data_IF_607986275058
#
_entry.id   IF_607986275058
#
_cell.length_a   1.000
_cell.length_b   1.000
_cell.length_c   1.000
_cell.angle_alpha   90.00
_cell.angle_beta   90.00
_cell.angle_gamma   90.00
#
_symmetry.space_group_name_H-M   'P 1'
#
loop_
_entity.id
_entity.type
_entity.pdbx_description
1 polymer ?
#
# COMPACT_ATOMS: atom_id res chain seq x y z
N UNK A 1 -20.82 2.54 -6.59
CA UNK A 1 -20.37 2.29 -5.45
C UNK A 1 -19.95 4.04 -5.39
N UNK A 2 -19.97 4.56 -4.44
CA UNK A 2 -18.91 6.27 -4.21
C UNK A 2 -17.64 6.17 -3.76
N UNK A 3 -16.88 6.99 -4.51
CA UNK A 3 -15.82 6.77 -4.01
C UNK A 3 -15.75 7.49 -2.22
N UNK A 4 -16.42 7.82 -1.40
CA UNK A 4 -16.37 8.37 -0.08
C UNK A 4 -16.54 6.38 0.97
N UNK A 5 -17.32 5.74 -0.04
CA UNK A 5 -17.56 4.20 0.23
C UNK A 5 -16.37 3.43 0.18
N UNK A 6 -15.31 3.53 -1.14
CA UNK A 6 -14.32 2.64 -1.27
C UNK A 6 -13.08 3.49 -0.35
N UNK A 7 -13.27 4.96 0.07
CA UNK A 7 -11.80 5.36 1.19
C UNK A 7 -12.63 4.82 2.36
N UNK A 8 -13.81 4.68 2.87
CA UNK A 8 -14.43 4.24 4.10
C UNK A 8 -13.67 2.79 3.90
N UNK A 9 -14.05 2.00 3.08
CA UNK A 9 -14.10 0.83 3.10
C UNK A 9 -12.51 0.32 3.74
N UNK A 10 -11.46 0.94 2.90
CA UNK A 10 -10.29 0.64 2.51
C UNK A 10 -9.67 1.22 4.18
N UNK A 11 -10.18 2.38 5.12
CA UNK A 11 -9.83 2.83 6.05
C UNK A 11 -9.80 2.00 6.76
N UNK A 12 -11.17 0.63 6.98
CA UNK A 12 -11.94 0.25 7.73
C UNK A 12 -10.99 -0.58 7.50
N UNK A 13 -10.04 -1.42 6.46
CA UNK A 13 -9.54 -2.36 6.32
C UNK A 13 -7.79 -2.24 6.90
N UNK A 14 -7.53 -0.91 6.73
CA UNK A 14 -6.23 -0.41 6.94
C UNK A 14 -6.30 -0.38 8.65
N UNK A 15 -7.63 0.40 9.14
CA UNK A 15 -7.77 0.53 10.72
C UNK A 15 -7.64 -0.94 11.44
N UNK A 16 -8.43 -1.81 10.32
CA UNK A 16 -8.51 -2.85 11.56
C UNK A 16 -7.33 -3.88 11.27
N UNK A 17 -6.45 -3.90 10.14
CA UNK A 17 -5.03 -4.85 10.47
C UNK A 17 -4.28 -4.00 11.08
N UNK A 18 -4.26 -2.14 11.46
CA UNK A 18 -3.61 -1.97 12.82
C UNK A 18 -4.33 -2.18 13.84
N UNK A 19 -5.26 -2.58 14.14
CA UNK A 19 -5.91 -2.77 15.21
C UNK A 19 -5.37 -4.03 15.61
N UNK A 20 -5.76 -5.27 15.08
CA UNK A 20 -4.78 -6.32 14.67
C UNK A 20 -3.51 -6.62 15.41
N UNK A 21 -2.88 -6.05 14.74
CA UNK A 21 -1.54 -5.60 14.74
C UNK A 21 -0.81 -5.38 16.42
N UNK A 22 -1.64 -4.27 16.93
CA UNK A 22 -1.64 -3.69 17.94
C UNK A 22 -2.04 -5.20 19.37
N UNK A 23 -3.08 -5.32 19.06
CA UNK A 23 -3.46 -6.67 19.79
C UNK A 23 -3.06 -8.07 19.91
N UNK A 24 -2.14 -8.43 18.47
CA UNK A 24 -0.69 -9.28 18.51
C UNK A 24 0.42 -9.30 19.36
N UNK A 25 0.91 -7.94 19.41
CA UNK A 25 2.17 -7.03 19.94
C UNK A 25 3.03 -7.57 18.76
N UNK A 26 2.41 -7.01 17.73
CA UNK A 26 3.54 -7.25 16.14
C UNK A 26 4.60 -6.41 16.25
N UNK A 27 4.82 -4.79 17.04
CA UNK A 27 6.27 -4.22 16.88
C UNK A 27 7.65 -5.11 17.71
N UNK A 28 6.78 -5.54 18.98
CA UNK A 28 7.47 -6.48 19.29
C UNK A 28 7.86 -7.81 18.83
N UNK A 29 7.10 -8.27 18.06
CA UNK A 29 7.34 -10.00 17.18
C UNK A 29 8.22 -9.77 16.30
N UNK A 30 8.38 -7.98 15.67
CA UNK A 30 9.29 -7.26 14.59
C UNK A 30 10.47 -6.98 14.92
N UNK A 31 10.72 -6.26 16.29
CA UNK A 31 11.43 -5.90 17.10
C UNK A 31 12.41 -7.61 17.13
N UNK A 32 11.82 -8.51 17.81
CA UNK A 32 12.92 -9.93 18.00
C UNK A 32 13.39 -10.67 17.02
N UNK A 33 12.13 -10.54 15.84
CA UNK A 33 12.23 -11.36 14.61
C UNK A 33 11.06 -13.01 14.91
N UNK A 34 9.92 -13.15 13.65
CA UNK A 34 9.59 -13.93 14.02
C UNK A 34 8.95 -14.71 12.66
N UNK A 35 8.36 -16.11 12.47
CA UNK A 35 8.07 -16.23 11.06
C UNK A 35 6.68 -16.02 10.80
N UNK A 36 6.30 -15.96 9.58
CA UNK A 36 4.82 -15.40 9.44
C UNK A 36 3.74 -15.53 9.58
N UNK A 37 3.06 -14.86 9.83
CA UNK A 37 1.60 -15.28 10.98
C UNK A 37 0.83 -14.51 10.44
N UNK A 38 -0.75 -14.80 10.43
CA UNK A 38 -1.87 -14.37 10.36
C UNK A 38 -2.24 -12.95 10.10
N UNK A 39 -1.02 -11.95 10.49
CA UNK A 39 -1.02 -10.29 10.76
C UNK A 39 -0.26 -10.35 9.42
N UNK A 40 0.69 -11.08 9.29
CA UNK A 40 1.35 -10.54 7.68
C UNK A 40 0.96 -10.47 6.36
N UNK A 41 0.03 -11.66 6.52
CA UNK A 41 -1.09 -12.15 5.32
C UNK A 41 -1.85 -10.99 5.10
N UNK A 42 -2.36 -10.78 6.65
CA UNK A 42 -3.28 -9.18 6.27
C UNK A 42 -2.96 -8.21 5.91
N UNK A 43 -2.55 -7.84 5.86
CA UNK A 43 -0.77 -6.80 5.99
C UNK A 43 -0.39 -6.61 4.83
N UNK A 44 -0.24 -7.70 4.17
CA UNK A 44 0.33 -7.97 2.85
C UNK A 44 -0.95 -7.65 1.97
N UNK A 45 -2.33 -8.33 2.32
CA UNK A 45 -3.63 -8.38 1.71
C UNK A 45 -3.76 -6.89 1.57
N UNK A 46 -4.04 -5.99 2.88
CA UNK A 46 -4.41 -4.50 3.01
C UNK A 46 -3.09 -3.42 1.87
N UNK A 47 -2.13 -4.13 2.02
CA UNK A 47 -0.58 -3.22 1.65
C UNK A 47 -0.95 -4.04 -0.73
N UNK A 48 -1.52 -4.89 -0.57
CA UNK A 48 -1.57 -5.11 -2.03
C UNK A 48 -2.94 -4.77 -2.87
N UNK A 49 -3.86 -4.11 -1.85
CA UNK A 49 -4.89 -3.66 -2.09
C UNK A 49 -4.77 -1.69 -2.21
N UNK A 50 -4.05 -1.49 -1.57
CA UNK A 50 -3.88 0.18 -1.56
C UNK A 50 -1.96 0.33 -1.48
N UNK A 51 -1.71 -0.38 -2.21
CA UNK A 51 -0.25 -0.27 -3.13
C UNK A 51 0.52 1.29 -2.24
N UNK A 52 0.03 1.99 -3.32
CA UNK A 52 0.71 4.04 -3.20
C UNK A 52 0.98 4.51 -1.41
N UNK A 53 -0.07 4.10 -1.19
CA UNK A 53 -0.30 5.11 0.07
C UNK A 53 0.14 3.52 1.00
N UNK A 54 0.24 3.35 1.21
CA UNK A 54 0.92 1.50 1.89
C UNK A 54 2.64 1.90 2.21
N UNK A 55 2.94 2.14 0.30
CA UNK A 55 4.33 1.85 0.68
C UNK A 55 5.06 3.29 0.65
N UNK A 56 3.83 4.52 0.26
CA UNK A 56 4.70 6.06 0.94
C UNK A 56 4.72 5.51 2.68
N UNK A 57 3.44 5.72 2.87
CA UNK A 57 3.22 5.70 4.34
C UNK A 57 4.60 4.74 5.38
N UNK A 58 4.60 3.53 4.33
CA UNK A 58 5.87 2.84 5.28
C UNK A 58 7.18 3.70 4.96
N UNK A 59 7.92 3.90 3.66
CA UNK A 59 8.76 5.03 3.60
C UNK A 59 9.26 5.98 4.33
N UNK A 60 7.70 6.62 4.30
CA UNK A 60 7.78 7.88 5.57
C UNK A 60 8.21 7.61 6.57
N UNK A 61 7.30 6.34 7.21
CA UNK A 61 8.12 6.04 8.93
C UNK A 61 9.33 5.43 8.80
N UNK A 62 9.89 4.83 7.91
CA UNK A 62 11.19 4.55 8.00
C UNK A 62 12.09 5.71 8.03
N UNK A 63 12.03 7.04 7.53
CA UNK A 63 12.86 8.11 7.42
C UNK A 63 12.33 8.53 8.72
N UNK A 64 11.53 8.95 8.79
CA UNK A 64 10.80 9.38 10.32
C UNK A 64 11.96 8.73 11.61
N UNK A 65 12.13 7.26 11.53
CA UNK A 65 12.87 6.63 12.49
C UNK A 65 14.45 6.70 12.40
N UNK A 66 14.85 6.77 11.06
CA UNK A 66 15.81 7.02 10.90
C UNK A 66 16.42 8.14 11.54
N UNK A 67 15.61 9.41 11.59
CA UNK A 67 15.94 10.65 11.21
C UNK A 67 16.04 11.02 13.40
N UNK A 68 15.73 10.14 13.92
CA UNK A 68 15.41 10.13 15.66
C UNK A 68 16.96 9.22 16.26
N UNK A 69 17.80 8.54 15.29
CA UNK A 69 18.76 8.44 15.64
C UNK A 69 20.11 8.88 17.20
N UNK A 70 19.23 9.33 17.74
CA UNK A 70 19.99 10.33 18.64
C UNK A 70 19.06 9.46 20.26
N UNK A 71 20.32 8.13 20.21
CA UNK A 71 20.66 7.69 21.69
C UNK A 71 20.47 6.37 21.61
N UNK A 72 21.76 5.54 22.04
CA UNK A 72 22.36 4.19 21.93
C UNK A 72 21.33 3.46 23.44
N UNK A 73 21.42 2.25 22.28
CA UNK A 73 20.90 0.84 22.61
C UNK A 73 19.82 -0.30 23.67
N UNK A 74 18.87 0.97 24.31
CA UNK A 74 17.29 0.84 24.99
C UNK A 74 16.00 0.91 23.94
N UNK A 75 16.60 1.04 22.63
CA UNK A 75 15.23 1.67 21.89
C UNK A 75 14.57 1.12 21.21
N UNK A 76 15.42 -0.20 20.57
CA UNK A 76 14.48 -0.61 19.50
C UNK A 76 13.23 -1.01 18.99
N UNK A 77 12.88 -1.69 20.54
CA UNK A 77 11.46 -1.98 20.62
C UNK A 77 10.92 -0.54 19.98
N UNK A 78 10.85 0.37 21.12
CA UNK A 78 10.53 1.35 20.82
C UNK A 78 10.36 2.50 19.25
N UNK A 79 11.64 2.70 18.77
CA UNK A 79 11.71 2.58 17.39
C UNK A 79 10.71 1.35 16.51
N UNK A 80 10.64 0.49 16.93
CA UNK A 80 9.58 -0.16 16.29
C UNK A 80 8.44 0.12 16.37
N UNK A 81 7.32 0.28 17.62
CA UNK A 81 5.99 0.76 17.73
C UNK A 81 6.05 2.45 17.30
N UNK A 82 6.95 3.21 17.73
CA UNK A 82 7.17 4.34 16.61
C UNK A 82 6.76 4.29 15.20
N UNK A 83 7.23 3.32 14.62
CA UNK A 83 7.42 3.31 13.18
C UNK A 83 6.32 2.91 12.86
N UNK A 84 5.56 1.86 13.37
CA UNK A 84 4.31 1.19 13.30
C UNK A 84 3.15 2.17 13.93
N UNK A 85 3.06 3.08 14.67
CA UNK A 85 1.92 4.24 15.03
C UNK A 85 2.32 5.32 13.66
N UNK A 86 3.42 5.61 13.38
CA UNK A 86 3.48 6.70 12.44
C UNK A 86 3.14 6.24 10.51
N UNK A 87 3.69 4.10 10.84
CA UNK A 87 2.85 4.04 9.32
C UNK A 87 1.34 3.81 8.97
N UNK A 88 0.97 3.50 10.21
CA UNK A 88 -0.56 3.36 10.08
C UNK A 88 -1.38 4.51 10.38
N UNK A 89 -1.01 6.00 11.02
CA UNK A 89 -1.18 7.20 10.69
C UNK A 89 -1.15 7.64 9.72
N UNK A 90 -0.13 7.15 8.94
CA UNK A 90 0.51 7.73 7.45
C UNK A 90 -0.59 7.47 6.89
N UNK A 91 -0.52 6.12 6.67
CA UNK A 91 -1.63 5.04 5.70
C UNK A 91 -2.93 5.68 5.15
N UNK A 92 -3.55 5.70 6.84
CA UNK A 92 -4.50 5.99 6.77
C UNK A 92 -4.80 7.96 5.83
N UNK A 93 -3.87 8.80 6.92
CA UNK A 93 -4.05 10.00 5.99
C UNK A 93 -3.75 9.88 4.62
N UNK A 94 -3.08 8.87 3.98
CA UNK A 94 -2.34 8.74 1.96
C UNK A 94 -3.52 7.65 1.48
N UNK A 95 -4.55 7.40 2.16
CA UNK A 95 -5.85 6.93 1.60
C UNK A 95 -6.63 7.68 0.69
N UNK A 96 -7.31 8.83 1.48
CA UNK A 96 -7.85 9.59 0.52
C UNK A 96 -7.04 11.00 -0.45
N UNK A 97 -6.09 10.91 -0.32
CA UNK A 97 -5.30 11.58 -1.60
C UNK A 97 -4.92 10.59 -2.95
N UNK A 98 -4.60 9.34 -2.43
CA UNK A 98 -4.46 8.21 -3.53
C UNK A 98 -5.77 8.72 -4.19
N UNK A 99 -6.93 7.83 -3.66
CA UNK A 99 -7.99 7.53 -3.78
C UNK A 99 -8.72 8.97 -4.73
N UNK A 100 -8.36 10.00 -4.12
CA UNK A 100 -8.59 11.30 -4.96
C UNK A 100 -8.26 11.58 -6.28
N UNK A 101 -6.86 11.04 -6.54
CA UNK A 101 -5.93 11.38 -7.70
C UNK A 101 -6.37 10.16 -8.66
N UNK A 102 -6.84 8.92 -8.10
CA UNK A 102 -7.54 8.00 -9.06
C UNK A 102 -8.63 8.47 -9.68
N UNK A 103 -9.36 9.20 -9.04
CA UNK A 103 -10.72 9.42 -9.59
C UNK A 103 -11.09 10.87 -10.15
N UNK A 104 -10.03 11.74 -9.90
CA UNK A 104 -9.34 12.63 -10.98
C UNK A 104 -8.77 12.12 -12.30
N UNK A 105 -8.37 11.40 -11.93
CA UNK A 105 -7.36 10.75 -13.65
C UNK A 105 -8.46 9.56 -13.78
N UNK A 106 -9.22 8.90 -13.57
CA UNK A 106 -10.25 7.88 -15.04
C UNK A 106 -11.03 9.27 -14.97
N UNK A 107 -11.80 10.16 -14.46
CA UNK A 107 -12.83 11.26 -14.99
C UNK A 107 -12.03 11.71 -16.07
N UNK A 108 -11.17 12.55 -15.93
CA UNK A 108 -10.20 13.40 -17.08
C UNK A 108 -9.66 12.49 -18.48
N UNK A 109 -9.83 11.04 -18.26
CA UNK A 109 -10.02 9.72 -19.34
C UNK A 109 -11.00 9.85 -20.18
N UNK A 110 -12.22 9.57 -19.12
CA UNK A 110 -13.45 9.29 -19.56
C UNK A 110 -13.76 10.29 -20.89
N UNK A 111 -14.41 9.45 -21.81
CA UNK A 111 -14.87 9.77 -23.15
C UNK A 111 -13.94 10.01 -24.42
N UNK A 112 -12.59 10.01 -23.92
CA UNK A 112 -11.65 10.33 -24.55
C UNK A 112 -10.88 9.38 -24.87
N UNK A 113 -11.21 7.90 -26.33
CA UNK A 113 -10.79 7.23 -26.91
C UNK A 113 -8.71 6.61 -26.51
N UNK A 114 -8.30 8.06 -26.54
CA UNK A 114 -6.71 8.60 -26.96
C UNK A 114 -6.01 8.20 -25.39
N UNK A 115 -6.87 8.88 -24.17
CA UNK A 115 -6.61 8.92 -22.95
C UNK A 115 -6.63 7.30 -22.53
N UNK A 116 -7.88 6.97 -22.67
CA UNK A 116 -8.28 5.70 -22.16
C UNK A 116 -6.82 4.82 -22.41
N UNK A 117 -6.60 4.62 -23.79
CA UNK A 117 -5.52 3.88 -23.81
C UNK A 117 -4.20 4.35 -23.40
N UNK A 118 -3.90 5.68 -23.31
CA UNK A 118 -2.65 6.15 -22.47
C UNK A 118 -2.94 5.48 -21.23
N UNK A 119 -4.07 5.42 -20.26
CA UNK A 119 -4.09 5.07 -19.20
C UNK A 119 -4.20 3.46 -19.03
N UNK A 120 -4.15 2.55 -19.66
CA UNK A 120 -4.39 1.65 -20.01
C UNK A 120 -2.85 0.69 -20.13
N UNK A 121 -2.10 1.46 -20.85
CA UNK A 121 -0.70 1.22 -21.51
C UNK A 121 0.16 1.74 -20.11
N UNK A 122 -0.49 2.99 -19.58
CA UNK A 122 0.53 3.65 -17.99
C UNK A 122 -0.02 2.10 -16.91
N UNK A 123 -1.45 2.05 -16.64
CA UNK A 123 -1.36 0.79 -15.68
C UNK A 123 -0.80 -0.46 -15.81
N UNK A 124 -0.90 -0.67 -17.24
CA UNK A 124 0.29 -2.08 -17.69
C UNK A 124 1.59 -2.56 -16.90
N UNK A 125 1.81 -0.96 -18.01
CA UNK A 125 3.59 -0.62 -17.40
C UNK A 125 4.03 -0.76 -16.07
N UNK A 126 2.90 0.00 -15.19
CA UNK A 126 2.91 0.23 -13.83
C UNK A 126 3.05 -1.43 -12.85
N UNK A 127 2.06 -2.11 -13.58
CA UNK A 127 2.55 -4.09 -13.33
C UNK A 127 3.42 -4.22 -13.63
N UNK A 128 3.73 -3.97 -15.22
CA UNK A 128 4.83 -5.22 -14.91
C UNK A 128 6.33 -4.63 -14.65
N UNK A 129 5.84 -2.90 -14.45
CA UNK A 129 7.51 -2.59 -13.22
C UNK A 129 7.28 -3.27 -12.17
N UNK A 130 6.43 -3.12 -11.50
CA UNK A 130 6.13 -3.98 -10.06
C UNK A 130 6.49 -5.35 -10.02
N UNK A 131 6.27 -6.02 -11.26
CA UNK A 131 6.77 -7.20 -11.58
C UNK A 131 8.49 -7.52 -11.57
N UNK A 132 8.73 -6.83 -12.29
CA UNK A 132 10.49 -6.73 -12.24
C UNK A 132 10.68 -6.27 -11.31
N UNK A 133 10.15 -5.44 -10.32
CA UNK A 133 10.61 -5.03 -8.97
C UNK A 133 11.05 -6.18 -8.16
N UNK A 134 9.57 -7.17 -8.23
CA UNK A 134 9.52 -7.59 -6.91
C UNK A 134 10.15 -8.69 -7.32
N UNK A 135 10.39 -9.36 -8.54
CA UNK A 135 11.60 -10.14 -9.05
C UNK A 135 12.85 -9.70 -8.37
N UNK A 136 13.40 -9.08 -8.46
CA UNK A 136 14.21 -8.33 -8.69
C UNK A 136 14.72 -8.36 -6.80
N UNK A 137 13.88 -8.16 -6.30
CA UNK A 137 13.81 -7.94 -4.80
C UNK A 137 13.75 -9.27 -4.44
N UNK A 138 13.31 -10.46 -4.92
CA UNK A 138 13.44 -11.71 -4.20
C UNK A 138 14.97 -11.99 -4.46
N UNK A 139 15.59 -11.45 -5.23
CA UNK A 139 17.16 -11.97 -4.98
C UNK A 139 18.18 -11.20 -5.06
N UNK A 140 19.26 -10.88 -4.34
CA UNK A 140 19.71 -11.49 -3.02
C UNK A 140 19.33 -10.09 -1.90
N UNK A 141 18.84 -10.64 -0.78
CA UNK A 141 18.23 -9.32 0.20
C UNK A 141 18.99 -7.96 0.54
N UNK A 142 18.40 -6.91 -0.07
CA UNK A 142 18.42 -5.47 0.53
C UNK A 142 18.81 -4.83 1.67
N UNK A 143 18.25 -6.08 2.69
CA UNK A 143 18.09 -5.94 4.76
C UNK A 143 18.92 -7.64 4.68
N UNK A 144 19.96 -7.50 5.34
CA UNK A 144 20.34 -8.66 6.20
C UNK A 144 19.96 -8.57 7.52
N UNK A 145 18.86 -8.87 7.60
CA UNK A 145 18.22 -9.36 8.39
C UNK A 145 18.11 -11.02 8.39
N UNK A 146 18.20 -11.38 9.72
CA UNK A 146 18.11 -13.22 9.96
C UNK A 146 16.63 -13.53 9.47
N UNK A 147 15.64 -12.82 9.61
CA UNK A 147 14.17 -13.22 9.40
C UNK A 147 13.25 -13.27 8.25
N UNK A 148 12.35 -14.18 8.18
CA UNK A 148 11.90 -14.23 6.80
C UNK A 148 11.12 -13.12 6.28
N UNK A 149 10.52 -12.18 7.40
CA UNK A 149 9.71 -10.66 7.06
C UNK A 149 11.04 -10.18 6.10
N UNK A 150 11.96 -10.09 6.38
CA UNK A 150 13.04 -9.19 5.67
C UNK A 150 13.05 -9.22 4.39
N UNK A 151 12.79 -10.34 3.95
CA UNK A 151 13.71 -11.31 2.85
C UNK A 151 12.64 -10.81 1.67
N UNK A 152 10.89 -10.86 1.74
CA UNK A 152 9.71 -10.99 1.25
C UNK A 152 9.27 -9.45 1.35
N UNK A 153 10.15 -8.66 2.08
CA UNK A 153 9.25 -7.61 2.80
C UNK A 153 8.56 -6.23 1.07
N UNK A 154 10.13 -6.42 0.56
CA UNK A 154 9.92 -6.02 -1.12
C UNK A 154 9.25 -6.16 -1.90
N UNK A 155 9.26 -7.48 -1.99
CA UNK A 155 8.90 -8.31 -3.26
C UNK A 155 6.90 -7.86 -2.84
N UNK A 156 6.37 -8.07 -1.78
CA UNK A 156 4.90 -7.46 -1.56
C UNK A 156 4.75 -5.88 -1.76
N UNK A 157 5.54 -5.45 -1.23
CA UNK A 157 5.43 -4.13 -1.79
C UNK A 157 5.62 -3.67 -3.07
N UNK A 158 6.07 -4.02 -4.43
CA UNK A 158 6.12 -4.17 -5.46
C UNK A 158 5.60 -4.40 -5.87
N UNK A 159 5.00 -5.97 -5.94
CA UNK A 159 3.65 -6.10 -5.99
C UNK A 159 2.35 -5.52 -5.91
N UNK A 160 2.19 -4.58 -4.77
CA UNK A 160 1.63 -3.73 -3.98
C UNK A 160 1.15 -2.78 -5.24
N UNK A 161 2.15 -2.27 -5.16
CA UNK A 161 2.66 -1.00 -6.49
C UNK A 161 2.10 -1.29 -7.77
N UNK A 162 2.22 -2.35 -8.22
CA UNK A 162 1.98 -2.82 -9.20
C UNK A 162 0.69 -3.24 -9.51
N UNK A 163 0.04 -4.27 -8.55
CA UNK A 163 -1.13 -3.88 -8.46
C UNK A 163 -2.28 -2.96 -8.50
N UNK A 164 -1.57 -1.44 -7.63
CA UNK A 164 -2.41 -0.72 -8.08
C UNK A 164 -3.07 0.10 -10.24
N UNK A 165 -1.95 -0.55 -10.27
CA UNK A 165 -2.06 -0.55 -11.64
C UNK A 165 -3.83 -1.01 -12.10
N UNK A 166 -3.90 -2.41 -11.44
CA UNK A 166 -5.36 -3.02 -11.44
C UNK A 166 -5.78 -2.21 -11.35
N UNK A 167 -6.24 -1.46 -10.36
CA UNK A 167 -6.95 -1.35 -9.17
C UNK A 167 -7.54 -0.08 -10.12
N UNK A 168 -6.43 0.74 -10.74
CA UNK A 168 -6.85 2.15 -11.34
C UNK A 168 -7.62 1.58 -12.60
N UNK A 169 -7.41 0.38 -13.42
CA UNK A 169 -8.21 0.32 -14.23
C UNK A 169 -9.42 -0.67 -13.68
N UNK A 170 -9.84 -1.44 -12.62
CA UNK A 170 -10.80 -1.74 -12.20
C UNK A 170 -11.82 -0.42 -12.17
N UNK A 171 -11.29 0.29 -11.14
CA UNK A 171 -12.06 1.23 -10.77
C UNK A 171 -12.56 2.32 -12.32
N UNK A 172 -11.57 2.36 -12.98
CA UNK A 172 -12.24 3.21 -14.50
C UNK A 172 -13.27 2.21 -15.17
N UNK A 173 -13.28 1.13 -14.76
CA UNK A 173 -14.63 0.12 -15.88
C UNK A 173 -15.62 0.26 -14.70
N UNK A 174 -15.52 0.07 -13.36
CA UNK A 174 -17.00 0.67 -12.37
C UNK A 174 -17.48 2.09 -12.50
N UNK A 175 -16.33 2.77 -13.17
CA UNK A 175 -16.43 4.45 -13.06
C UNK A 175 -17.75 4.50 -14.21
N UNK A 176 -17.37 3.77 -15.28
CA UNK A 176 -17.88 4.08 -16.75
C UNK A 176 -19.61 3.64 -16.86
N UNK A 177 -19.42 2.07 -15.99
CA UNK A 177 -20.58 1.48 -16.02
C UNK A 177 -21.57 2.68 -15.30
N UNK A 178 -20.98 2.97 -14.30
CA UNK A 178 -21.98 4.38 -13.76
C UNK A 178 -22.44 5.60 -14.38
N UNK A 179 -21.37 6.09 -15.32
CA UNK A 179 -21.86 7.66 -15.97
C UNK A 179 -22.92 6.59 -17.10
N UNK A 180 -22.61 6.03 -17.67
CA UNK A 180 -23.74 5.70 -18.96
C UNK A 180 -24.84 4.97 -18.08
N UNK A 181 -25.19 5.05 -16.52
CA UNK A 181 -26.40 5.11 -16.15
C UNK A 181 -27.04 6.65 -15.77
N UNK A 182 -26.03 7.21 -15.60
CA UNK A 182 -26.70 9.04 -15.24
C UNK A 182 -26.69 9.77 -16.68
N UNK A 183 -26.73 9.41 -17.69
CA UNK A 183 -27.01 9.97 -18.92
C UNK A 183 -28.49 9.86 -18.89
N UNK A 184 -29.46 11.06 -18.63
CA UNK A 184 -30.91 10.65 -19.35
C UNK A 184 -31.13 10.73 -20.79
N UNK A 185 -31.60 9.92 -21.68
CA UNK A 185 -32.53 10.22 -22.42
C UNK A 185 -33.27 11.45 -22.96
#
# INVERSE_FOLDING_TARGET
>A
MSIRKIILLNALLVASVGIFGVLTDEPYWRAVGHVPWLYDYFFWLALALNGPSGFLADYAAWLAIDSFHLHRQMRVLAEHEWQFAIQYALWLLLLWPQWKAYDILVRWCAGRSYRETTLRVAAFSIVLIGCVFAYASWTPSHRIGLFFIDRYFWVVRALGLGLSGIVVLLYSQLARVRFSREEPT
#
